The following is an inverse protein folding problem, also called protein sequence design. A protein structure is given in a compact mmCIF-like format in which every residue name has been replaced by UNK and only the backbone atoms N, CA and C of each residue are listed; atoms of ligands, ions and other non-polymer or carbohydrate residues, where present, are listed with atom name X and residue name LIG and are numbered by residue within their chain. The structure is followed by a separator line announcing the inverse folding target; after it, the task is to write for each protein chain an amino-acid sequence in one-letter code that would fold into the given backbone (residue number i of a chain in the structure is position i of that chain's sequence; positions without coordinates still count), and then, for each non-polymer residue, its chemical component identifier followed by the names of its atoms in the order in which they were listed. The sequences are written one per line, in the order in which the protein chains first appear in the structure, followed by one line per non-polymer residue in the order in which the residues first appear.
data_IF_531079878654
#
_entry.id   IF_531079878654
#
_cell.length_a   1.000
_cell.length_b   1.000
_cell.length_c   1.000
_cell.angle_alpha   90.00
_cell.angle_beta   90.00
_cell.angle_gamma   90.00
#
_symmetry.space_group_name_H-M   'P 1'
#
loop_
_entity.id
_entity.type
_entity.pdbx_description
1 polymer ?
#
# COMPACT_ATOMS: atom_id res chain seq x y z
N UNK A 1 13.85 -31.77 -34.01
CA UNK A 1 14.92 -31.86 -33.48
C UNK A 1 15.13 -30.71 -32.47
N UNK A 2 15.37 -29.57 -33.14
CA UNK A 2 15.36 -28.11 -32.18
C UNK A 2 14.31 -27.59 -31.57
N UNK A 3 13.00 -27.79 -32.73
CA UNK A 3 12.03 -26.95 -32.22
C UNK A 3 10.99 -28.30 -30.83
N UNK A 4 11.61 -29.42 -30.84
CA UNK A 4 10.77 -30.47 -29.84
C UNK A 4 11.41 -29.75 -28.18
N UNK A 5 12.69 -29.56 -28.27
CA UNK A 5 13.91 -29.12 -27.30
C UNK A 5 13.17 -27.86 -26.85
N UNK A 6 12.83 -26.98 -27.69
CA UNK A 6 12.41 -25.52 -26.82
C UNK A 6 10.99 -25.92 -26.71
N UNK A 7 10.31 -27.02 -27.22
CA UNK A 7 8.77 -26.74 -27.04
C UNK A 7 8.95 -27.43 -25.25
N UNK A 8 10.14 -28.50 -24.61
CA UNK A 8 9.89 -29.02 -23.38
C UNK A 8 10.68 -28.21 -22.52
N UNK A 9 11.66 -27.64 -23.18
CA UNK A 9 11.86 -26.22 -22.04
C UNK A 9 10.92 -24.77 -21.90
N UNK A 10 9.98 -24.66 -23.06
CA UNK A 10 8.82 -23.88 -22.46
C UNK A 10 7.69 -24.38 -21.57
N UNK A 11 7.67 -25.74 -21.34
CA UNK A 11 6.76 -26.79 -20.24
C UNK A 11 7.59 -26.71 -19.34
N UNK A 12 8.53 -26.72 -18.91
CA UNK A 12 9.43 -26.87 -17.65
C UNK A 12 9.51 -25.05 -17.28
N UNK A 13 9.87 -23.98 -17.88
CA UNK A 13 9.67 -22.74 -17.47
C UNK A 13 8.47 -22.77 -16.74
N UNK A 14 7.63 -23.24 -17.57
CA UNK A 14 5.66 -22.64 -17.18
C UNK A 14 5.54 -23.13 -15.98
N UNK A 15 6.05 -24.18 -15.62
CA UNK A 15 6.06 -25.63 -14.14
C UNK A 15 6.41 -24.52 -12.98
N UNK A 16 7.50 -23.62 -13.28
CA UNK A 16 8.69 -23.14 -12.04
C UNK A 16 7.95 -21.41 -11.52
N UNK A 17 6.42 -20.83 -12.05
CA UNK A 17 5.79 -20.35 -11.45
C UNK A 17 5.42 -20.12 -10.63
N UNK A 18 6.00 -19.41 -9.62
CA UNK A 18 5.99 -18.87 -8.01
C UNK A 18 4.93 -17.89 -7.92
N UNK A 19 3.63 -18.40 -7.11
CA UNK A 19 2.93 -16.95 -6.76
C UNK A 19 3.48 -15.58 -6.73
N UNK A 20 3.23 -14.58 -8.08
CA UNK A 20 3.52 -13.49 -7.50
C UNK A 20 2.43 -12.85 -6.25
N UNK A 21 3.22 -11.82 -5.81
CA UNK A 21 2.72 -11.39 -4.08
C UNK A 21 2.94 -9.93 -4.26
N UNK A 22 1.82 -8.97 -4.23
CA UNK A 22 1.98 -7.49 -4.17
C UNK A 22 2.43 -7.12 -3.16
N UNK A 23 3.48 -6.23 -3.06
CA UNK A 23 4.11 -5.61 -1.86
C UNK A 23 3.19 -4.15 -1.57
N UNK A 24 3.18 -4.10 0.11
CA UNK A 24 3.00 -2.31 0.39
C UNK A 24 3.64 -1.32 0.01
N UNK A 25 3.51 -0.59 -0.74
CA UNK A 25 4.50 0.73 -0.97
C UNK A 25 5.37 1.33 0.37
N UNK A 26 6.58 1.51 0.72
CA UNK A 26 7.15 2.00 1.54
C UNK A 26 6.39 3.02 1.76
N UNK A 27 6.13 4.40 1.30
CA UNK A 27 5.63 6.03 1.87
C UNK A 27 4.36 5.53 2.50
N UNK A 28 3.88 3.99 2.19
CA UNK A 28 3.02 4.24 3.64
C UNK A 28 3.36 3.94 4.63
N UNK A 29 4.08 4.86 5.38
CA UNK A 29 4.32 4.75 7.06
C UNK A 29 3.60 4.57 8.17
N UNK A 30 2.34 4.90 8.08
CA UNK A 30 1.54 4.30 9.03
C UNK A 30 1.20 3.03 9.44
N UNK A 31 1.26 1.91 8.40
CA UNK A 31 0.70 1.03 8.59
C UNK A 31 2.09 0.56 9.09
N UNK A 32 3.29 0.67 8.94
CA UNK A 32 4.69 -0.08 8.90
C UNK A 32 4.97 0.53 10.82
N UNK A 33 4.28 1.77 11.13
CA UNK A 33 4.97 2.11 12.43
C UNK A 33 3.75 1.20 12.81
N UNK A 34 2.64 1.20 12.68
CA UNK A 34 1.45 0.32 13.27
C UNK A 34 2.11 -0.87 13.63
N UNK A 35 2.69 -1.59 12.88
CA UNK A 35 3.21 -3.36 12.69
C UNK A 35 4.22 -3.20 13.81
N UNK A 36 5.17 -2.16 13.64
CA UNK A 36 6.17 -1.42 14.26
C UNK A 36 5.83 -1.54 16.01
N UNK A 37 4.65 -1.21 16.41
CA UNK A 37 3.89 -1.01 17.61
C UNK A 37 3.79 -2.06 18.07
N UNK A 38 2.86 -2.91 17.22
CA UNK A 38 2.02 -4.04 17.78
C UNK A 38 3.66 -5.18 17.95
N UNK A 39 4.61 -5.39 17.52
CA UNK A 39 5.41 -6.12 17.58
C UNK A 39 6.35 -5.76 18.51
N UNK A 40 6.71 -4.08 18.80
CA UNK A 40 7.20 -4.30 20.60
C UNK A 40 5.98 -4.19 21.30
N UNK A 41 4.74 -4.12 21.59
CA UNK A 41 4.17 -4.58 22.51
C UNK A 41 4.33 -6.42 22.55
N UNK A 42 4.76 -6.66 21.85
CA UNK A 42 4.83 -8.45 22.04
C UNK A 42 3.66 -9.25 21.48
N UNK A 43 2.76 -8.22 20.82
CA UNK A 43 1.79 -8.98 20.28
C UNK A 43 1.88 -9.73 18.80
N UNK A 44 2.85 -9.15 17.96
CA UNK A 44 3.20 -9.89 16.90
C UNK A 44 4.49 -10.12 16.52
N UNK A 45 5.41 -11.14 15.95
CA UNK A 45 6.45 -11.04 15.70
C UNK A 45 6.56 -10.98 13.97
N UNK A 46 7.52 -10.07 13.73
CA UNK A 46 7.68 -9.48 12.96
C UNK A 46 9.22 -9.01 12.33
N UNK A 47 9.67 -9.40 11.36
CA UNK A 47 11.37 -8.98 10.77
C UNK A 47 11.36 -7.30 10.37
N UNK A 48 11.79 -6.48 11.22
CA UNK A 48 11.51 -4.89 10.61
C UNK A 48 13.06 -4.59 9.90
N UNK A 49 13.80 -5.78 9.80
CA UNK A 49 14.84 -5.31 8.96
C UNK A 49 14.48 -5.40 7.38
N UNK A 50 13.71 -6.46 7.07
CA UNK A 50 13.41 -6.35 5.50
C UNK A 50 11.88 -5.66 4.93
N UNK A 51 12.00 -4.54 4.02
CA UNK A 51 11.33 -3.89 3.66
C UNK A 51 10.90 -3.66 2.53
N UNK A 52 9.77 -3.49 1.62
CA UNK A 52 8.55 -3.74 1.82
C UNK A 52 7.95 -4.98 2.00
N UNK A 53 6.96 -4.97 2.83
CA UNK A 53 6.04 -6.24 3.25
C UNK A 53 5.25 -6.26 2.27
N UNK A 54 4.70 -8.14 1.96
CA UNK A 54 4.10 -8.44 1.31
C UNK A 54 2.61 -7.83 2.10
N UNK A 55 1.59 -7.54 1.19
CA UNK A 55 -0.28 -7.28 1.43
C UNK A 55 -0.36 -8.16 2.40
N UNK A 56 -0.26 -9.44 1.67
CA UNK A 56 -1.05 -10.85 2.35
C UNK A 56 -0.15 -11.34 4.03
N UNK A 57 1.07 -10.50 3.87
CA UNK A 57 1.61 -10.78 5.57
C UNK A 57 1.17 -9.84 6.47
N UNK A 58 0.98 -8.84 5.78
CA UNK A 58 0.57 -7.31 6.88
C UNK A 58 -1.28 -7.74 6.99
N UNK A 59 -1.96 -8.28 6.02
CA UNK A 59 -2.85 -8.91 5.83
C UNK A 59 -3.31 -9.94 7.40
N UNK A 60 -2.27 -10.88 7.42
CA UNK A 60 -2.09 -11.83 8.19
C UNK A 60 -1.61 -11.44 10.03
N UNK A 61 -0.92 -10.70 9.64
CA UNK A 61 -0.50 -10.19 11.02
C UNK A 61 -1.18 -9.27 11.92
N UNK A 62 -2.55 -8.28 11.09
CA UNK A 62 -3.38 -7.63 11.38
C UNK A 62 -4.80 -8.50 12.09
N UNK A 63 -4.84 -9.64 11.43
CA UNK A 63 -5.69 -11.00 12.40
C UNK A 63 -5.30 -11.53 13.23
N UNK A 64 -3.72 -11.66 13.43
CA UNK A 64 -3.25 -11.95 14.70
C UNK A 64 -3.62 -11.40 15.46
N UNK A 65 -3.11 -9.95 15.79
CA UNK A 65 -3.36 -8.62 16.40
C UNK A 65 -4.86 -8.72 17.14
N UNK A 66 -6.08 -8.78 15.99
CA UNK A 66 -7.44 -8.56 16.60
C UNK A 66 -7.73 -10.37 17.39
N UNK A 67 -6.89 -11.06 17.13
CA UNK A 67 -7.76 -12.19 17.43
C UNK A 67 -7.26 -12.35 19.01
N UNK A 68 -5.74 -11.91 18.91
CA UNK A 68 -5.43 -11.48 20.72
C UNK A 68 -5.75 -10.21 21.42
N UNK A 69 -6.62 -9.34 20.93
CA UNK A 69 -7.07 -7.78 21.47
C UNK A 69 -8.62 -8.61 21.80
N UNK A 70 -9.28 -9.34 20.92
CA UNK A 70 -10.30 -10.05 21.74
C UNK A 70 -10.36 -11.50 22.66
N UNK A 71 -9.30 -11.87 22.81
CA UNK A 71 -8.93 -13.02 23.53
C UNK A 71 -8.82 -11.63 25.42
N UNK A 72 -8.19 -10.46 25.24
CA UNK A 72 -7.89 -8.91 25.79
C UNK A 72 -8.15 -7.97 25.52
N UNK A 73 -9.38 -7.46 26.33
CA UNK A 73 -9.63 -5.90 25.50
C UNK A 73 -8.97 -5.13 25.97
N UNK A 74 -8.22 -4.96 27.43
CA UNK A 74 -7.34 -4.16 27.74
C UNK A 74 -6.01 -4.30 27.31
N UNK A 75 -5.54 -5.04 25.74
CA UNK A 75 -4.65 -5.46 25.47
C UNK A 75 -4.40 -4.45 24.45
N UNK A 76 -5.19 -3.41 24.03
CA UNK A 76 -4.98 -2.51 22.87
C UNK A 76 -5.55 -0.79 23.08
N UNK A 77 -4.73 0.01 23.37
CA UNK A 77 -5.70 1.54 23.55
C UNK A 77 -6.76 1.65 22.60
N UNK A 78 -7.44 2.47 22.93
CA UNK A 78 -8.72 3.30 21.33
C UNK A 78 -8.04 3.70 20.53
N UNK A 79 -7.25 4.49 20.26
CA UNK A 79 -6.56 4.59 19.02
C UNK A 79 -6.13 2.91 18.35
N UNK A 80 -4.92 2.12 19.28
CA UNK A 80 -4.76 1.09 18.25
C UNK A 80 -5.87 0.11 17.93
N UNK A 81 -6.97 0.05 18.83
CA UNK A 81 -8.43 -0.46 18.27
C UNK A 81 -8.90 -0.20 16.82
N UNK A 82 -8.98 1.84 16.61
CA UNK A 82 -9.72 2.31 15.88
C UNK A 82 -8.35 2.09 14.29
N UNK A 83 -7.31 1.89 14.42
CA UNK A 83 -5.96 1.82 13.44
C UNK A 83 -6.46 0.30 13.19
N UNK A 84 -6.53 -0.69 14.09
CA UNK A 84 -6.63 -1.68 13.81
C UNK A 84 -8.03 -2.44 12.83
N UNK A 85 -9.40 -1.96 13.00
CA UNK A 85 -10.46 -1.46 12.22
C UNK A 85 -10.06 -0.53 10.83
N UNK A 86 -9.74 0.00 10.65
CA UNK A 86 -9.32 0.55 9.58
C UNK A 86 -8.12 -0.25 9.00
N UNK A 87 -7.31 -0.50 9.11
CA UNK A 87 -6.74 -1.49 8.73
C UNK A 87 -6.56 -2.56 8.04
N UNK A 88 -7.58 -3.44 9.04
CA UNK A 88 -8.37 -4.79 8.49
C UNK A 88 -9.15 -4.34 7.26
N UNK A 89 -9.80 -3.19 7.25
CA UNK A 89 -10.70 -2.93 6.45
C UNK A 89 -9.64 -2.69 4.97
N UNK A 90 -8.93 -1.79 4.99
CA UNK A 90 -7.76 -2.04 4.48
C UNK A 90 -6.93 -3.04 3.57
N UNK A 91 -6.79 -3.75 3.95
CA UNK A 91 -6.30 -5.35 3.56
C UNK A 91 -7.34 -6.29 3.38
N UNK A 92 -8.96 -6.03 3.77
CA UNK A 92 -9.80 -6.86 3.16
C UNK A 92 -10.28 -7.73 2.35
N UNK A 93 -9.46 -6.92 0.81
CA UNK A 93 -9.00 -7.31 -0.41
C UNK A 93 -8.11 -9.16 -0.58
N UNK A 94 -7.40 -8.51 0.76
CA UNK A 94 -6.67 -10.02 0.74
C UNK A 94 -6.87 -11.42 1.78
N UNK A 95 -8.41 -11.03 2.03
CA UNK A 95 -8.82 -12.28 2.92
C UNK A 95 -9.19 -13.35 1.46
N UNK A 96 -10.12 -13.93 1.99
CA UNK A 96 -11.32 -14.93 0.64
C UNK A 96 -12.32 -13.96 0.34
N UNK A 97 -13.20 -14.31 -0.78
CA UNK A 97 -14.56 -13.92 -1.38
C UNK A 97 -15.42 -13.99 -0.43
N UNK A 98 -16.74 -13.47 -0.10
CA UNK A 98 -17.00 -12.04 -0.49
C UNK A 98 -15.65 -10.74 0.16
N UNK A 99 -16.38 -9.75 -1.17
CA UNK A 99 -15.61 -8.56 -1.05
C UNK A 99 -16.40 -7.94 0.30
N UNK A 100 -14.86 -7.48 1.21
CA UNK A 100 -15.51 -7.07 2.64
C UNK A 100 -15.15 -5.55 2.58
N UNK A 101 -15.87 -4.97 2.46
CA UNK A 101 -16.16 -3.26 2.12
C UNK A 101 -17.15 -2.79 3.95
N UNK A 102 -16.50 -1.27 3.75
CA UNK A 102 -17.47 -0.83 5.19
C UNK A 102 -19.10 -0.83 4.63
N UNK A 103 -20.11 -0.77 5.09
CA UNK A 103 -21.72 -0.87 4.66
C UNK A 103 -21.71 0.38 4.66
N UNK A 104 -21.18 1.37 5.66
CA UNK A 104 -21.71 3.06 5.71
C UNK A 104 -21.27 3.65 4.65
N UNK A 105 -20.00 3.23 3.94
CA UNK A 105 -19.40 4.04 2.90
C UNK A 105 -18.81 3.37 2.01
N UNK A 106 -19.69 2.65 1.47
CA UNK A 106 -19.60 1.85 0.22
C UNK A 106 -21.19 1.71 -0.36
N UNK A 107 -20.75 1.89 -1.72
CA UNK A 107 -22.04 1.42 -2.32
C UNK A 107 -21.28 0.27 -3.21
N UNK A 108 -22.05 -1.10 -2.82
CA UNK A 108 -21.77 -2.37 -3.91
C UNK A 108 -22.74 -2.87 -4.67
N UNK A 109 -22.59 -3.73 -5.88
CA UNK A 109 -23.66 -4.39 -6.18
C UNK A 109 -23.91 -5.73 -5.43
N UNK A 110 -25.08 -6.38 -6.12
CA UNK A 110 -25.85 -7.15 -5.20
C UNK A 110 -25.05 -8.40 -4.87
N UNK A 111 -23.80 -8.50 -6.25
CA UNK A 111 -23.17 -10.05 -6.05
C UNK A 111 -21.93 -9.86 -5.13
N UNK A 112 -21.64 -8.11 -4.14
CA UNK A 112 -20.08 -7.73 -3.64
C UNK A 112 -19.11 -8.63 -4.39
N UNK A 113 -18.69 -7.81 -5.62
CA UNK A 113 -18.08 -8.68 -6.45
C UNK A 113 -17.48 -7.03 -7.06
N UNK A 114 -18.18 -5.88 -6.59
CA UNK A 114 -17.54 -4.61 -6.94
C UNK A 114 -17.84 -3.64 -6.08
N UNK A 115 -17.04 -2.60 -5.63
CA UNK A 115 -17.22 -1.76 -4.73
C UNK A 115 -16.76 -0.74 -4.73
N UNK A 116 -17.28 0.81 -4.64
CA UNK A 116 -17.03 1.87 -4.45
C UNK A 116 -16.99 2.73 -3.27
N UNK A 117 -16.06 2.90 -2.22
CA UNK A 117 -15.70 2.92 -1.01
C UNK A 117 -15.17 4.61 -1.08
N UNK A 118 -15.55 5.25 0.57
CA UNK A 118 -15.39 6.45 0.81
C UNK A 118 -14.11 6.18 2.06
N UNK A 119 -14.13 5.23 2.21
CA UNK A 119 -12.86 4.43 3.54
C UNK A 119 -12.88 2.90 3.60
N UNK A 120 -11.67 2.40 2.77
CA UNK A 120 -10.23 3.59 2.47
C UNK A 120 -11.45 3.53 0.82
N UNK A 121 -10.71 5.04 0.46
CA UNK A 121 -11.27 5.81 -0.75
C UNK A 121 -11.08 4.76 -1.68
N UNK A 122 -11.59 4.54 -3.22
CA UNK A 122 -11.36 3.63 -3.59
C UNK A 122 -12.55 2.84 -4.33
N UNK A 123 -12.13 1.86 -5.61
CA UNK A 123 -12.77 1.21 -6.34
C UNK A 123 -12.33 -0.27 -6.46
N UNK A 124 -13.18 -1.15 -5.93
CA UNK A 124 -12.86 -2.28 -5.46
C UNK A 124 -13.45 -3.27 -6.57
N UNK A 125 -12.76 -4.57 -6.79
CA UNK A 125 -13.49 -5.69 -7.34
C UNK A 125 -12.65 -6.78 -6.37
N UNK A 126 -13.27 -7.87 -6.40
CA UNK A 126 -13.17 -9.08 -6.03
C UNK A 126 -14.08 -10.40 -6.47
N UNK A 127 -13.62 -11.57 -7.15
CA UNK A 127 -13.87 -13.05 -7.60
C UNK A 127 -13.17 -14.12 -7.15
N UNK A 128 -12.96 -15.15 -7.87
CA UNK A 128 -12.38 -16.10 -7.43
C UNK A 128 -11.39 -16.39 -8.43
N UNK A 129 -10.83 -15.70 -9.31
CA UNK A 129 -10.15 -15.04 -10.59
C UNK A 129 -9.35 -14.32 -10.33
N UNK A 130 -10.25 -12.83 -10.61
CA UNK A 130 -9.63 -11.84 -10.22
C UNK A 130 -9.58 -10.83 -9.15
N UNK A 131 -8.86 -10.33 -8.28
CA UNK A 131 -8.89 -9.04 -7.35
C UNK A 131 -8.20 -7.92 -7.72
N UNK A 132 -9.01 -6.47 -7.23
CA UNK A 132 -8.21 -5.43 -7.91
C UNK A 132 -8.62 -4.26 -7.06
N UNK A 133 -8.30 -3.32 -7.15
CA UNK A 133 -8.32 -1.86 -6.50
C UNK A 133 -7.62 -1.03 -7.34
N UNK A 134 -8.43 0.28 -7.57
CA UNK A 134 -7.97 1.56 -7.87
C UNK A 134 -8.39 2.64 -6.58
N UNK A 135 -6.99 3.39 -6.31
CA UNK A 135 -7.52 4.03 -5.27
C UNK A 135 -6.76 5.60 -5.63
N UNK A 136 -7.39 6.18 -5.64
CA UNK A 136 -6.64 7.81 -5.25
C UNK A 136 -5.90 7.89 -4.40
N UNK A 137 -4.09 8.65 -4.66
CA UNK A 137 -3.66 9.59 -3.73
C UNK A 137 -3.81 10.90 -3.96
N UNK A 138 -3.59 11.72 -2.24
CA UNK A 138 -3.90 12.86 -2.27
C UNK A 138 -2.78 12.92 -0.96
N UNK A 139 -2.46 14.05 -0.77
CA UNK A 139 -1.19 14.97 0.59
C UNK A 139 -0.96 15.93 0.12
N UNK A 140 -0.47 16.41 0.84
CA UNK A 140 0.33 17.56 1.35
C UNK A 140 1.35 17.90 2.41
N UNK A 141 2.51 18.80 2.22
CA UNK A 141 3.15 18.78 3.20
C UNK A 141 3.11 21.12 3.43
N UNK A 142 3.14 21.12 4.78
CA UNK A 142 3.51 22.55 4.76
C UNK A 142 4.42 23.18 5.95
N UNK A 143 5.45 23.94 5.73
CA UNK A 143 6.46 23.96 6.72
C UNK A 143 6.48 25.72 6.43
N UNK A 144 7.22 26.31 7.76
CA UNK A 144 7.10 27.17 7.85
C UNK A 144 8.72 28.00 8.80
N UNK A 145 9.10 29.07 8.36
CA UNK A 145 10.24 28.78 9.83
C UNK A 145 10.97 30.72 8.98
N UNK A 146 11.53 31.55 9.95
CA UNK A 146 12.28 32.80 9.54
C UNK A 146 12.56 33.26 8.49
N UNK A 147 12.52 32.02 7.56
CA UNK A 147 12.84 32.81 5.89
C UNK A 147 11.53 32.68 5.08
N UNK A 148 10.57 32.15 5.32
CA UNK A 148 9.49 32.06 4.83
C UNK A 148 8.53 30.99 4.90
N UNK A 149 7.73 30.82 3.73
CA UNK A 149 7.11 29.46 4.28
C UNK A 149 6.88 28.21 2.66
N UNK A 150 7.36 27.03 2.81
CA UNK A 150 6.75 26.02 1.84
C UNK A 150 6.09 25.28 2.09
N UNK A 151 5.21 25.05 0.57
CA UNK A 151 4.66 24.10 0.36
C UNK A 151 4.39 23.01 -0.76
N UNK A 152 4.54 21.65 -0.03
CA UNK A 152 4.62 20.34 -1.44
C UNK A 152 3.28 19.71 -1.31
N UNK A 153 2.68 19.62 -2.40
CA UNK A 153 1.47 18.72 -2.33
C UNK A 153 2.02 17.59 -3.72
N UNK A 154 1.15 16.44 -3.26
CA UNK A 154 1.05 15.55 -4.53
C UNK A 154 -0.42 14.79 -4.32
N UNK A 155 -0.70 14.49 -5.88
CA UNK A 155 -1.87 14.06 -6.42
C UNK A 155 -1.57 12.79 -7.29
N UNK A 156 -2.31 11.81 -7.48
CA UNK A 156 -2.41 10.52 -8.43
C UNK A 156 -3.16 9.58 -7.94
N UNK A 157 -3.13 8.45 -8.55
CA UNK A 157 -3.35 6.89 -8.31
C UNK A 157 -2.73 5.80 -7.93
N UNK A 158 -2.73 5.00 -6.88
CA UNK A 158 -2.69 3.93 -7.22
C UNK A 158 -3.14 2.52 -7.51
N UNK A 159 -3.26 1.36 -8.11
CA UNK A 159 -3.89 0.12 -8.91
C UNK A 159 -2.98 -0.75 -8.68
N UNK A 160 -3.66 -2.22 -8.06
CA UNK A 160 -3.07 -3.29 -7.64
C UNK A 160 -4.00 -4.08 -7.70
N UNK A 161 -3.59 -5.74 -8.07
CA UNK A 161 -4.56 -6.83 -7.87
C UNK A 161 -3.78 -7.92 -8.06
N UNK A 162 -4.50 -8.92 -8.06
CA UNK A 162 -4.48 -10.03 -8.65
C UNK A 162 -4.91 -10.87 -9.69
N UNK A 163 -4.55 -12.11 -10.65
CA UNK A 163 -5.06 -12.91 -11.52
C UNK A 163 -4.80 -14.45 -11.12
N UNK A 164 -5.86 -14.74 -10.65
CA UNK A 164 -5.64 -16.31 -10.16
C UNK A 164 -4.82 -16.14 -8.77
N UNK A 165 -4.02 -17.09 -8.55
CA UNK A 165 -2.80 -17.65 -7.60
C UNK A 165 -1.32 -17.24 -8.01
N UNK A 166 -1.45 -16.65 -9.29
CA UNK A 166 0.20 -17.42 -9.73
C UNK A 166 0.01 -15.46 -10.64
N UNK A 167 -0.33 -14.49 -10.49
CA UNK A 167 0.11 -13.39 -11.12
C UNK A 167 -0.05 -11.60 -9.81
N UNK A 168 0.26 -11.18 -9.73
CA UNK A 168 0.37 -10.21 -9.33
C UNK A 168 0.59 -8.57 -9.69
N UNK A 169 -0.05 -7.75 -9.58
CA UNK A 169 -0.07 -6.34 -10.22
C UNK A 169 0.28 -5.51 -9.16
N UNK A 170 1.23 -4.43 -9.75
CA UNK A 170 1.24 -2.90 -8.69
C UNK A 170 1.89 -1.61 -9.63
N UNK A 171 0.83 -1.04 -9.61
CA UNK A 171 1.44 0.32 -10.52
C UNK A 171 1.04 1.50 -9.37
N UNK A 172 1.60 2.57 -9.08
CA UNK A 172 1.40 4.07 -8.63
C UNK A 172 2.26 4.96 -9.46
N UNK A 173 0.94 5.74 -9.81
CA UNK A 173 1.38 7.23 -10.58
C UNK A 173 0.90 8.00 -9.43
N UNK A 174 2.47 9.21 -9.08
CA UNK A 174 2.03 10.27 -8.30
C UNK A 174 2.55 11.20 -8.72
N UNK A 175 1.95 12.79 -9.10
CA UNK A 175 2.48 13.94 -9.25
C UNK A 175 2.65 14.66 -8.38
N UNK A 176 3.69 15.54 -8.19
CA UNK A 176 4.45 16.32 -6.52
C UNK A 176 4.64 17.84 -7.33
N UNK A 177 4.20 18.71 -6.28
CA UNK A 177 4.68 19.71 -6.94
C UNK A 177 4.89 20.43 -5.22
N UNK A 178 6.41 21.05 -5.66
CA UNK A 178 6.80 21.91 -4.59
C UNK A 178 6.81 23.10 -4.86
N UNK A 179 6.69 24.38 -3.82
CA UNK A 179 6.53 25.50 -4.12
C UNK A 179 7.99 26.30 -4.18
N UNK A 180 9.02 25.49 -3.74
CA UNK A 180 10.45 26.05 -3.53
C UNK A 180 11.14 25.39 -3.03
N UNK A 181 12.70 25.39 -3.65
CA UNK A 181 13.82 24.16 -3.62
C UNK A 181 14.12 24.06 -1.92
N UNK A 182 14.19 23.42 -1.67
CA UNK A 182 14.91 23.32 0.37
C UNK A 182 16.59 23.04 -0.09
N UNK A 183 16.69 22.44 -1.16
CA UNK A 183 18.03 21.39 -0.93
C UNK A 183 18.87 21.48 -1.94
N UNK A 184 19.93 22.35 -1.71
CA UNK A 184 21.09 21.82 -3.19
C UNK A 184 21.30 20.37 -3.59
N UNK A 185 21.67 20.02 -4.55
CA UNK A 185 22.60 18.66 -4.35
C UNK A 185 23.46 18.26 -3.48
N UNK A 186 24.58 19.30 -3.29
CA UNK A 186 25.33 18.64 -2.19
C UNK A 186 25.06 18.23 -0.29
N UNK A 187 23.56 18.49 -0.31
CA UNK A 187 23.24 18.29 1.01
C UNK A 187 22.66 16.66 1.18
N UNK A 188 22.48 16.07 2.20
CA UNK A 188 21.26 14.59 2.08
C UNK A 188 20.51 14.89 3.24
N UNK A 189 19.23 14.86 2.81
CA UNK A 189 18.23 15.08 3.12
C UNK A 189 17.44 13.71 3.27
N UNK A 190 16.15 13.48 3.91
CA UNK A 190 15.22 12.65 4.08
C UNK A 190 13.72 12.56 2.82
N UNK A 191 14.00 13.68 1.56
CA UNK A 191 13.36 13.38 1.29
C UNK A 191 13.56 12.87 0.24
N UNK A 192 12.71 12.46 -1.45
CA UNK A 192 12.87 12.02 -2.29
C UNK A 192 13.69 12.82 -3.22
N UNK A 193 15.11 12.25 -3.91
CA UNK A 193 15.82 12.89 -4.84
C UNK A 193 14.93 12.70 -6.17
N UNK A 194 15.04 13.72 -6.99
CA UNK A 194 14.24 14.07 -8.12
C UNK A 194 14.98 14.53 -9.22
N UNK A 195 15.69 13.98 -10.46
CA UNK A 195 15.87 14.23 -11.19
C UNK A 195 15.62 15.84 -11.88
N UNK A 196 15.72 17.18 -11.61
CA UNK A 196 15.48 18.26 -11.83
C UNK A 196 16.56 19.07 -12.88
N UNK A 197 16.23 19.55 -13.97
CA UNK A 197 17.35 21.28 -14.23
C UNK A 197 16.82 22.26 -13.40
N UNK A 198 18.37 22.98 -13.31
CA UNK A 198 18.59 24.00 -12.94
C UNK A 198 17.93 24.70 -13.15
N UNK A 199 16.92 24.99 -12.28
CA UNK A 199 15.38 26.39 -12.47
C UNK A 199 15.97 27.52 -11.24
N UNK A 200 16.79 27.20 -10.60
CA UNK A 200 17.32 28.44 -8.84
C UNK A 200 15.96 28.09 -8.44
N UNK A 201 15.53 29.13 -7.76
CA UNK A 201 15.01 28.88 -6.27
C UNK A 201 13.46 28.70 -6.73
N UNK A 202 13.00 29.00 -7.81
CA UNK A 202 11.40 28.59 -8.34
C UNK A 202 11.21 26.96 -7.98
N UNK A 203 9.55 27.19 -7.59
CA UNK A 203 9.01 26.00 -7.40
C UNK A 203 8.65 24.58 -8.91
N UNK A 204 8.92 23.04 -8.45
CA UNK A 204 9.52 22.60 -9.41
C UNK A 204 7.95 21.10 -9.73
N UNK A 205 7.52 21.01 -10.65
CA UNK A 205 6.88 19.90 -10.37
C UNK A 205 7.61 18.49 -10.79
N UNK A 206 7.07 17.50 -10.47
CA UNK A 206 8.10 15.75 -10.93
C UNK A 206 6.76 14.94 -10.47
N UNK A 207 6.66 13.55 -11.24
CA UNK A 207 5.96 12.25 -10.58
C UNK A 207 7.07 10.71 -10.48
#
# INVERSE_FOLDING_TARGET
MKQTYITILAILLATAIQAQVVYEHISNTAIYDYLDEMASLKIIELNSVVKPYARTIIAEKLRIVRQKSEENDALLSKRQKKELEFYLLTYSLEAGPPLQLNPKTTWQNKKHSFGLALNPPGLFYKDSLFTGALQPIVGGSFSVNENGWMSQTWWGAKAWGYIGKNFGFYTSLRDNNVSKLMVTPGYFVQERGVPYKDYGDEGIDYS
#
